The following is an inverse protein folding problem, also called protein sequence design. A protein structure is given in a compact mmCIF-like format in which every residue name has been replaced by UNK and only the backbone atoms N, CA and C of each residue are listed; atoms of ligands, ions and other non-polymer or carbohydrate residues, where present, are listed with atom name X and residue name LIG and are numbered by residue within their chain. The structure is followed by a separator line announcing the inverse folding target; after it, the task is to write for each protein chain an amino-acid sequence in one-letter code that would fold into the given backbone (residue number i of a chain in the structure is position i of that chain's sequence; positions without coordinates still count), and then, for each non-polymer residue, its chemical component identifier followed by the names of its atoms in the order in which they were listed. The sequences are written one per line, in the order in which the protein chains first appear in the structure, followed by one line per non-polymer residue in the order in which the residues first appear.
data_IF_788214648415
#
_entry.id   IF_788214648415
#
_cell.length_a   1.000
_cell.length_b   1.000
_cell.length_c   1.000
_cell.angle_alpha   90.00
_cell.angle_beta   90.00
_cell.angle_gamma   90.00
#
_symmetry.space_group_name_H-M   'P 1'
#
loop_
_entity.id
_entity.type
_entity.pdbx_description
1 polymer ?
#
# COMPACT_ATOMS: atom_id res chain seq x y z
N UNK A 1 10.15 -18.44 4.55
CA UNK A 1 8.89 -18.72 5.27
C UNK A 1 9.24 -16.39 5.12
N UNK A 2 8.26 -15.78 4.52
CA UNK A 2 8.05 -14.72 3.88
C UNK A 2 7.72 -13.72 5.60
N UNK A 3 7.79 -12.32 5.58
CA UNK A 3 7.48 -11.75 6.65
C UNK A 3 6.62 -10.79 6.13
N UNK A 4 5.24 -10.83 7.34
CA UNK A 4 4.11 -10.05 6.77
C UNK A 4 4.15 -9.07 7.93
N UNK A 5 4.30 -7.71 7.25
CA UNK A 5 3.99 -6.15 7.50
C UNK A 5 2.86 -5.51 7.88
N UNK A 6 2.14 -5.66 9.15
CA UNK A 6 1.15 -5.42 9.12
C UNK A 6 0.56 -4.32 9.96
N UNK A 7 0.13 -2.88 9.50
CA UNK A 7 -0.03 -2.06 10.01
C UNK A 7 -1.26 -1.26 10.50
N UNK A 8 -2.20 -0.97 11.05
CA UNK A 8 -3.35 -0.50 11.37
C UNK A 8 -3.45 1.12 11.90
N UNK A 9 -4.17 1.93 11.42
CA UNK A 9 -4.85 3.28 11.33
C UNK A 9 -6.14 3.62 11.43
N UNK A 10 -6.37 3.87 12.52
CA UNK A 10 -7.48 4.47 13.41
C UNK A 10 -7.97 5.92 12.14
N UNK A 11 -9.00 5.98 11.65
CA UNK A 11 -9.51 7.42 11.43
C UNK A 11 -10.99 7.37 11.56
N UNK A 12 -11.76 8.99 11.07
CA UNK A 12 -12.64 9.38 10.77
C UNK A 12 -13.23 9.82 9.26
N UNK A 13 -12.19 9.53 8.48
CA UNK A 13 -12.31 9.59 7.08
C UNK A 13 -13.58 8.76 6.45
N UNK A 14 -14.50 9.18 5.72
CA UNK A 14 -14.99 8.54 5.22
C UNK A 14 -14.35 7.62 4.17
N UNK A 15 -15.22 6.08 4.28
CA UNK A 15 -14.35 5.33 3.03
C UNK A 15 -14.18 5.67 1.66
N UNK A 16 -15.16 6.66 0.96
CA UNK A 16 -15.28 7.39 -0.48
C UNK A 16 -14.16 8.03 -0.52
N UNK A 17 -13.96 8.48 0.85
CA UNK A 17 -13.07 10.11 0.42
C UNK A 17 -11.36 9.09 0.07
N UNK A 18 -11.06 8.37 1.15
CA UNK A 18 -10.00 7.26 1.09
C UNK A 18 -9.82 6.52 -0.31
N UNK A 19 -11.18 5.59 -0.69
CA UNK A 19 -10.72 5.30 -1.71
C UNK A 19 -10.92 6.13 -3.08
N UNK A 20 -11.27 7.67 -3.20
CA UNK A 20 -10.95 8.69 -4.02
C UNK A 20 -9.21 8.59 -4.20
N UNK A 21 -9.07 9.05 -2.77
CA UNK A 21 -7.58 9.55 -2.76
C UNK A 21 -6.75 8.33 -3.00
N UNK A 22 -6.57 6.53 -2.90
CA UNK A 22 -6.39 5.90 -3.02
C UNK A 22 -6.56 5.36 -4.59
N UNK A 23 -7.54 5.75 -5.48
CA UNK A 23 -7.63 5.57 -6.94
C UNK A 23 -6.72 6.80 -7.56
N UNK A 24 -6.61 7.63 -6.76
CA UNK A 24 -5.68 9.12 -7.81
C UNK A 24 -3.95 8.74 -7.32
N UNK A 25 -3.79 8.11 -6.29
CA UNK A 25 -2.71 7.27 -6.08
C UNK A 25 -1.93 6.39 -6.74
N UNK A 26 -2.84 5.47 -7.24
CA UNK A 26 -2.57 4.24 -7.96
C UNK A 26 -2.57 4.83 -9.63
N UNK A 27 -3.73 5.91 -9.91
CA UNK A 27 -3.60 6.50 -11.61
C UNK A 27 -2.25 7.47 -11.11
N UNK A 28 -1.35 7.96 -10.14
CA UNK A 28 -0.40 9.08 -10.60
C UNK A 28 1.29 7.91 -10.60
N UNK A 29 1.19 6.88 -9.61
CA UNK A 29 2.03 5.44 -10.06
C UNK A 29 2.00 4.46 -11.05
N UNK A 30 0.50 4.84 -11.55
CA UNK A 30 0.70 3.82 -12.53
C UNK A 30 1.25 4.40 -13.96
N UNK A 31 1.61 5.78 -13.94
CA UNK A 31 1.79 6.52 -15.08
C UNK A 31 3.21 6.96 -15.22
N UNK A 32 4.41 6.53 -13.92
CA UNK A 32 5.63 7.23 -13.82
C UNK A 32 6.80 6.34 -13.75
N UNK A 33 6.59 4.90 -14.24
CA UNK A 33 7.32 4.20 -14.40
C UNK A 33 7.83 3.21 -15.54
N UNK A 34 8.51 3.69 -16.53
CA UNK A 34 9.21 3.27 -17.88
C UNK A 34 10.26 1.69 -17.33
N UNK A 35 10.72 1.84 -16.23
CA UNK A 35 11.60 0.94 -15.66
C UNK A 35 11.26 -0.59 -15.22
N UNK A 36 9.97 -0.64 -14.84
CA UNK A 36 9.78 -2.12 -14.45
C UNK A 36 9.57 -1.67 -12.93
N UNK A 37 9.23 -0.84 -11.88
CA UNK A 37 9.81 -0.90 -10.83
C UNK A 37 8.62 -0.07 -10.55
N UNK A 38 7.87 0.19 -10.03
CA UNK A 38 6.38 0.57 -9.48
C UNK A 38 5.33 -0.24 -8.50
N UNK A 39 4.41 0.35 -7.72
CA UNK A 39 3.68 0.05 -7.06
C UNK A 39 2.18 0.20 -7.81
N UNK A 40 1.24 -0.96 -8.20
CA UNK A 40 0.16 -0.64 -8.51
C UNK A 40 -0.84 -1.46 -7.36
N UNK A 41 -1.90 -0.57 -7.28
CA UNK A 41 -2.81 -1.03 -6.79
C UNK A 41 -4.38 -1.46 -7.43
N UNK A 42 -4.56 -2.51 -7.00
CA UNK A 42 -5.43 -3.50 -7.78
C UNK A 42 -7.04 -3.33 -6.53
N UNK A 43 -7.68 -3.17 -7.00
CA UNK A 43 -9.38 -3.00 -6.26
C UNK A 43 -9.46 -4.75 -6.19
N UNK A 44 -9.55 -4.78 -5.12
CA UNK A 44 -10.39 -6.03 -4.63
C UNK A 44 -11.31 -6.91 -3.45
N UNK A 45 -12.50 -6.32 -3.99
CA UNK A 45 -13.81 -6.20 -3.10
C UNK A 45 -13.50 -4.91 -2.82
N UNK A 46 -14.16 -4.90 -0.98
CA UNK A 46 -13.89 -3.18 -0.14
C UNK A 46 -12.56 -3.34 0.13
N UNK A 47 -11.35 -3.84 -0.43
CA UNK A 47 -9.98 -3.41 -0.42
C UNK A 47 -9.51 -3.30 -1.80
N UNK A 48 -7.96 -2.66 -1.53
CA UNK A 48 -7.05 -2.74 -2.45
C UNK A 48 -5.50 -3.40 -2.32
N UNK A 49 -5.48 -4.61 -3.18
CA UNK A 49 -4.54 -5.17 -3.17
C UNK A 49 -3.01 -4.54 -3.98
N UNK A 50 -2.10 -4.16 -3.28
CA UNK A 50 -0.75 -3.52 -2.96
C UNK A 50 -0.22 -4.97 -4.13
N UNK A 51 0.37 -4.54 -5.45
CA UNK A 51 1.41 -4.96 -6.30
C UNK A 51 2.53 -4.47 -6.40
N UNK A 52 3.62 -4.58 -5.87
CA UNK A 52 4.99 -3.66 -6.64
C UNK A 52 6.12 -4.54 -6.84
N UNK A 53 6.40 -4.15 -8.00
CA UNK A 53 8.12 -4.58 -7.87
C UNK A 53 9.52 -3.46 -7.44
N UNK A 54 10.18 -4.03 -6.43
CA UNK A 54 10.98 -3.13 -6.24
C UNK A 54 12.89 -3.39 -5.94
N UNK A 55 13.55 -3.17 -7.04
CA UNK A 55 14.76 -3.82 -7.19
C UNK A 55 14.75 -5.41 -7.10
N UNK A 56 13.48 -5.67 -8.27
CA UNK A 56 13.78 -6.85 -8.25
C UNK A 56 13.10 -7.81 -7.58
N UNK A 57 12.53 -7.48 -6.34
CA UNK A 57 11.94 -8.22 -5.67
C UNK A 57 10.22 -7.69 -5.92
N UNK A 58 8.97 -9.06 -5.89
CA UNK A 58 7.99 -8.60 -5.96
C UNK A 58 7.44 -8.44 -4.72
N UNK A 59 6.69 -7.25 -4.55
CA UNK A 59 6.02 -7.29 -2.78
C UNK A 59 4.53 -7.22 -3.09
N UNK A 60 3.99 -7.91 -2.33
CA UNK A 60 2.41 -8.06 -2.58
C UNK A 60 2.04 -7.35 -1.33
N UNK A 61 0.85 -6.72 -1.35
CA UNK A 61 0.00 -6.06 0.01
C UNK A 61 -1.44 -6.43 -0.12
N UNK A 62 -2.27 -5.60 1.09
CA UNK A 62 -3.73 -5.77 0.98
C UNK A 62 -4.07 -4.47 1.60
N UNK A 63 -4.71 -3.80 1.23
CA UNK A 63 -5.32 -2.32 2.12
C UNK A 63 -6.72 -2.71 2.15
N UNK A 64 -6.80 -2.71 3.55
CA UNK A 64 -8.32 -2.90 3.54
C UNK A 64 -8.87 -1.80 4.34
N UNK A 65 -10.16 -1.23 3.70
CA UNK A 65 -10.50 0.51 4.07
C UNK A 65 -11.87 -0.22 4.58
N UNK A 66 -12.00 0.60 6.48
CA UNK A 66 -13.17 0.00 6.85
C UNK A 66 -14.02 1.64 7.43
N UNK A 67 -15.02 1.43 7.74
CA UNK A 67 -15.49 3.19 8.23
C UNK A 67 -14.36 3.81 9.51
N UNK A 68 -14.46 3.17 9.94
CA UNK A 68 -13.05 3.77 11.49
C UNK A 68 -11.39 3.31 11.75
N UNK A 69 -11.31 2.40 10.23
CA UNK A 69 -10.09 1.54 10.16
C UNK A 69 -9.40 1.42 8.92
N UNK A 70 -8.28 2.21 8.59
CA UNK A 70 -7.52 1.37 7.67
C UNK A 70 -6.07 0.43 7.74
N UNK A 71 -6.34 -0.28 7.65
CA UNK A 71 -5.77 -1.47 7.67
C UNK A 71 -4.64 -2.30 6.27
N UNK A 72 -3.21 -1.69 6.66
CA UNK A 72 -2.16 -2.10 5.46
C UNK A 72 -1.72 -3.34 5.82
N UNK A 73 -1.35 -4.33 5.29
CA UNK A 73 -0.65 -5.77 5.53
C UNK A 73 -0.03 -6.15 3.81
N UNK A 74 1.37 -5.66 4.31
CA UNK A 74 2.28 -5.95 2.73
C UNK A 74 3.17 -7.56 3.29
N UNK A 75 2.99 -8.27 2.54
CA UNK A 75 3.93 -9.23 2.71
C UNK A 75 5.49 -8.99 1.98
N UNK A 76 6.16 -9.49 2.49
CA UNK A 76 8.25 -9.65 2.00
C UNK A 76 8.82 -10.33 1.80
N UNK A 77 9.07 -10.81 0.73
CA UNK A 77 9.93 -11.85 0.15
C UNK A 77 11.35 -11.36 1.08
N UNK A 78 11.62 -12.87 1.94
CA UNK A 78 12.82 -13.14 2.90
C UNK A 78 14.09 -11.94 2.16
N UNK A 79 14.55 -11.45 1.29
CA UNK A 79 15.30 -10.85 0.47
C UNK A 79 14.86 -9.26 0.69
N UNK A 80 13.64 -9.05 0.76
CA UNK A 80 12.86 -7.99 1.05
C UNK A 80 13.36 -7.47 2.38
N UNK A 81 13.25 -8.28 3.35
CA UNK A 81 13.52 -7.67 5.00
C UNK A 81 14.07 -6.94 5.24
N UNK A 82 15.55 -7.09 4.36
CA UNK A 82 16.34 -5.37 4.84
C UNK A 82 15.46 -3.96 4.42
N UNK A 83 14.79 -4.27 3.22
CA UNK A 83 13.38 -2.94 3.15
C UNK A 83 12.52 -2.64 3.95
N UNK A 84 12.08 -3.53 5.34
CA UNK A 84 11.24 -3.30 6.25
C UNK A 84 10.89 -1.96 6.92
N UNK A 85 12.49 -1.42 6.80
CA UNK A 85 11.93 -0.11 7.25
C UNK A 85 11.53 0.78 6.61
N UNK A 86 12.19 0.68 5.66
CA UNK A 86 11.51 1.25 3.93
C UNK A 86 10.43 1.48 3.54
N UNK A 87 9.32 0.11 3.82
CA UNK A 87 8.47 -0.05 3.51
C UNK A 87 7.30 0.03 4.49
N UNK A 88 7.80 -0.06 5.92
CA UNK A 88 7.13 0.52 7.02
C UNK A 88 7.08 1.86 7.00
N UNK A 89 8.16 2.55 6.53
CA UNK A 89 7.87 4.07 6.48
C UNK A 89 7.09 4.98 5.24
N UNK A 90 7.17 4.35 4.03
CA UNK A 90 6.31 4.03 3.16
C UNK A 90 4.95 4.51 2.87
N UNK A 91 4.56 3.11 4.04
CA UNK A 91 3.12 2.76 4.26
C UNK A 91 2.89 3.91 5.62
N UNK A 92 3.49 4.54 6.48
CA UNK A 92 3.32 5.93 7.08
C UNK A 92 2.92 6.89 6.24
N UNK A 93 3.65 7.08 5.63
CA UNK A 93 3.76 8.25 4.83
C UNK A 93 2.41 8.47 3.69
N UNK A 94 2.47 7.27 2.90
CA UNK A 94 0.73 6.98 2.64
C UNK A 94 0.01 7.45 3.35
N UNK A 95 -0.18 6.52 4.33
CA UNK A 95 -1.11 6.47 5.77
C UNK A 95 -1.70 7.96 5.67
N UNK A 96 -0.19 8.83 5.82
CA UNK A 96 -0.66 10.14 6.57
C UNK A 96 -1.35 11.02 5.53
N UNK A 97 -0.82 10.76 4.03
CA UNK A 97 -0.91 11.22 3.11
C UNK A 97 -2.80 11.20 3.09
N UNK A 98 -3.07 10.04 2.94
CA UNK A 98 -4.38 9.28 3.03
C UNK A 98 -5.35 10.15 4.05
N UNK A 99 -5.09 10.10 5.27
CA UNK A 99 -5.27 11.23 6.50
C UNK A 99 -5.34 12.85 6.27
N UNK A 100 -4.89 13.46 5.78
CA UNK A 100 -4.79 14.67 6.02
C UNK A 100 -5.34 15.33 5.16
#
# INVERSE_FOLDING_TARGET
MGKSVRKRFAHQIPVEQLHQRLLSLAESEAGSDSSGEGVRFERSGDGYKILGNYSGFSVNGNVTLSEHELSIEIELPMLARMFQGKVEHYIEEQAKQLLH
#
